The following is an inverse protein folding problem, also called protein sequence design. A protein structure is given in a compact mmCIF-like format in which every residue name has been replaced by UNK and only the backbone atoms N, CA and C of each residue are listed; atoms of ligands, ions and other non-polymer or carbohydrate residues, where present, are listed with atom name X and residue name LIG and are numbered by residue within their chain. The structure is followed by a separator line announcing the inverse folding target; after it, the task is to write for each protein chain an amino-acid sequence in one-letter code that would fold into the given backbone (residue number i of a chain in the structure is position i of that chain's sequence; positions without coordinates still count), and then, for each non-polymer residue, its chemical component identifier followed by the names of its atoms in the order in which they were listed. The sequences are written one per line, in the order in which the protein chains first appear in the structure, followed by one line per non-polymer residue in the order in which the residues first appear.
data_IF_444360130516
#
_entry.id   IF_444360130516
#
_cell.length_a   1.000
_cell.length_b   1.000
_cell.length_c   1.000
_cell.angle_alpha   90.00
_cell.angle_beta   90.00
_cell.angle_gamma   90.00
#
_symmetry.space_group_name_H-M   'P 1'
#
loop_
_entity.id
_entity.type
_entity.pdbx_description
1 polymer ?
#
# COMPACT_ATOMS: atom_id res chain seq x y z
N UNK A 1 -17.22 4.89 -15.36
CA UNK A 1 -16.77 4.91 -13.86
C UNK A 1 -16.16 3.29 -13.45
N UNK A 2 -15.31 3.78 -13.03
CA UNK A 2 -14.89 2.18 -12.29
C UNK A 2 -15.39 1.88 -10.94
N UNK A 3 -15.43 0.85 -10.64
CA UNK A 3 -16.28 0.36 -9.27
C UNK A 3 -14.78 -0.11 -8.55
N UNK A 4 -14.77 0.12 -7.61
CA UNK A 4 -13.42 0.17 -6.73
C UNK A 4 -13.90 -0.22 -5.18
N UNK A 5 -13.01 -1.08 -4.32
CA UNK A 5 -12.60 -1.48 -3.06
C UNK A 5 -11.30 -0.92 -2.44
N UNK A 6 -11.39 0.19 -1.60
CA UNK A 6 -10.15 0.37 -0.39
C UNK A 6 -10.41 0.05 1.06
N UNK A 7 -8.84 -0.24 1.44
CA UNK A 7 -8.87 0.03 2.72
C UNK A 7 -7.70 0.61 3.56
N UNK A 8 -7.95 1.31 4.27
CA UNK A 8 -6.80 2.26 5.00
C UNK A 8 -5.42 1.46 5.18
N UNK A 9 -4.29 2.36 4.78
CA UNK A 9 -2.66 1.72 5.96
C UNK A 9 -2.44 2.88 6.78
N UNK A 10 -1.26 2.32 6.98
CA UNK A 10 -0.64 2.88 8.05
C UNK A 10 -0.49 4.84 8.08
N UNK A 11 -0.44 5.30 6.42
CA UNK A 11 -0.22 6.66 6.11
C UNK A 11 -1.87 7.55 6.22
N UNK A 12 -2.81 6.94 6.38
CA UNK A 12 -4.19 7.34 6.38
C UNK A 12 -4.10 7.36 8.25
N UNK A 13 -3.86 6.26 8.90
CA UNK A 13 -3.60 6.84 10.40
C UNK A 13 -2.81 7.38 11.11
N UNK A 14 -1.22 7.75 10.58
CA UNK A 14 -0.95 8.79 10.55
C UNK A 14 -1.98 10.58 10.28
N UNK A 15 -2.06 10.52 9.24
CA UNK A 15 -3.18 11.34 8.53
C UNK A 15 -4.27 12.15 9.74
N UNK A 16 -4.84 10.94 10.23
CA UNK A 16 -6.13 10.95 10.93
C UNK A 16 -5.26 11.53 12.84
N UNK A 17 -4.33 11.37 12.62
CA UNK A 17 -3.22 11.36 14.25
C UNK A 17 -2.86 12.55 13.74
N UNK A 18 -1.96 12.98 12.84
CA UNK A 18 -2.07 14.42 12.63
C UNK A 18 -2.73 15.93 12.61
N UNK A 19 -4.26 15.37 12.03
CA UNK A 19 -5.60 16.29 12.51
C UNK A 19 -5.72 16.23 13.56
N UNK A 20 -5.54 15.76 14.72
CA UNK A 20 -6.02 15.25 16.00
C UNK A 20 -4.79 15.99 16.74
N UNK A 21 -3.59 15.78 16.59
CA UNK A 21 -2.51 16.04 17.29
C UNK A 21 -1.25 16.85 16.45
N UNK A 22 -1.55 18.34 15.92
CA UNK A 22 -0.69 19.31 15.20
C UNK A 22 0.74 19.05 15.41
N UNK A 23 0.87 18.58 16.85
CA UNK A 23 2.50 18.65 17.88
C UNK A 23 3.16 17.53 17.04
N UNK A 24 2.40 16.28 16.04
CA UNK A 24 3.63 15.47 15.28
C UNK A 24 3.79 15.97 14.43
N UNK A 25 3.47 17.37 13.63
CA UNK A 25 4.19 17.76 12.50
C UNK A 25 5.59 17.26 12.10
N UNK A 26 6.23 18.15 13.13
CA UNK A 26 7.55 17.99 12.84
C UNK A 26 8.49 16.45 12.78
N UNK A 27 7.72 15.60 13.44
CA UNK A 27 8.20 14.07 13.51
C UNK A 27 8.15 13.58 12.76
N UNK A 28 6.68 13.47 11.91
CA UNK A 28 6.12 13.01 10.72
C UNK A 28 6.91 13.36 9.39
N UNK A 29 7.10 14.77 9.53
CA UNK A 29 7.48 15.55 8.29
C UNK A 29 9.40 15.01 8.55
N UNK A 30 9.84 15.10 9.38
CA UNK A 30 11.08 14.51 9.29
C UNK A 30 11.30 13.10 9.21
N UNK A 31 10.48 12.31 9.09
CA UNK A 31 10.40 11.06 8.79
C UNK A 31 9.98 10.45 7.62
N UNK A 32 9.12 11.63 7.02
CA UNK A 32 8.42 10.83 5.95
C UNK A 32 8.03 11.82 4.66
N UNK A 33 8.69 12.90 4.53
CA UNK A 33 8.54 14.15 4.35
C UNK A 33 7.15 15.24 4.62
N UNK A 34 7.11 16.17 3.33
CA UNK A 34 5.58 16.91 3.23
C UNK A 34 4.63 16.41 2.79
N UNK A 35 4.51 15.16 2.60
CA UNK A 35 3.47 14.18 1.75
C UNK A 35 2.38 14.61 2.65
N UNK A 36 2.21 14.29 4.26
CA UNK A 36 1.27 14.57 4.75
C UNK A 36 0.76 15.93 4.76
N UNK A 37 1.27 16.94 5.00
CA UNK A 37 0.90 18.22 4.98
C UNK A 37 0.14 19.02 3.90
N UNK A 38 1.15 18.21 2.79
CA UNK A 38 0.34 18.34 1.81
C UNK A 38 -1.15 17.89 1.43
N UNK A 39 -1.10 16.69 1.88
CA UNK A 39 -2.75 16.11 1.63
C UNK A 39 -3.96 16.77 2.85
N UNK A 40 -2.94 17.34 3.74
CA UNK A 40 -4.04 18.23 4.83
C UNK A 40 -4.28 19.99 3.82
N UNK A 41 -3.54 20.46 3.31
CA UNK A 41 -3.70 21.51 2.35
C UNK A 41 -4.65 20.88 1.64
N UNK A 42 -4.70 19.99 0.85
CA UNK A 42 -5.38 19.92 -0.89
C UNK A 42 -6.60 19.53 -0.63
N UNK A 43 -6.65 18.54 0.30
CA UNK A 43 -7.76 17.70 0.38
C UNK A 43 -8.74 18.72 0.76
N UNK A 44 -9.99 18.25 0.97
CA UNK A 44 -11.68 18.84 1.67
C UNK A 44 -11.61 17.94 2.44
N UNK A 45 -12.21 18.77 2.97
CA UNK A 45 -12.24 18.11 5.24
C UNK A 45 -13.44 16.15 4.52
N UNK A 46 -14.00 16.43 3.73
CA UNK A 46 -14.93 15.31 3.13
C UNK A 46 -14.01 13.78 3.11
N UNK A 47 -12.98 14.22 1.79
CA UNK A 47 -12.71 13.44 1.80
C UNK A 47 -11.32 13.01 2.48
N UNK A 48 -11.19 13.57 3.23
CA UNK A 48 -10.06 13.22 4.64
C UNK A 48 -10.95 12.45 5.50
N UNK A 49 -12.01 13.12 6.02
CA UNK A 49 -12.49 11.80 6.47
C UNK A 49 -12.97 10.55 6.22
N UNK A 50 -13.48 10.32 4.62
CA UNK A 50 -13.54 9.32 4.17
C UNK A 50 -12.39 8.36 4.23
N UNK A 51 -10.95 9.15 3.99
CA UNK A 51 -9.71 8.23 4.14
C UNK A 51 -9.61 7.78 5.49
N UNK A 52 -9.39 8.31 6.51
CA UNK A 52 -8.95 8.14 8.29
C UNK A 52 -9.98 6.65 8.23
N UNK A 53 -11.18 7.06 7.84
CA UNK A 53 -12.45 5.89 8.05
C UNK A 53 -12.59 4.55 7.59
N UNK A 54 -11.77 4.73 6.60
CA UNK A 54 -11.58 3.38 5.73
C UNK A 54 -11.36 2.56 6.09
N UNK A 55 -12.20 0.97 6.51
CA UNK A 55 -11.39 -0.38 6.93
C UNK A 55 -10.41 -0.60 6.60
N UNK A 56 -9.45 -1.03 7.62
CA UNK A 56 -8.09 -1.30 8.02
C UNK A 56 -7.95 -2.84 7.23
N UNK A 57 -9.28 -4.08 7.05
CA UNK A 57 -9.07 -4.75 6.30
C UNK A 57 -10.66 -5.13 5.75
N UNK A 58 -11.10 -5.99 4.62
CA UNK A 58 -12.23 -5.94 4.02
C UNK A 58 -12.34 -7.42 3.12
N UNK A 59 -13.21 -8.29 3.32
CA UNK A 59 -13.82 -9.13 2.16
C UNK A 59 -14.41 -8.69 1.03
N UNK A 60 -14.21 -9.28 -0.15
CA UNK A 60 -14.71 -8.60 -1.48
C UNK A 60 -14.85 -9.81 -2.03
N UNK A 61 -16.21 -9.93 -2.82
CA UNK A 61 -16.26 -11.03 -3.43
C UNK A 61 -16.48 -10.44 -5.12
N UNK A 62 -16.21 -11.11 -6.04
CA UNK A 62 -16.17 -10.61 -7.26
C UNK A 62 -16.33 -11.89 -8.36
N UNK A 63 -17.02 -12.22 -8.79
CA UNK A 63 -17.61 -13.24 -9.80
C UNK A 63 -17.73 -14.68 -8.97
N UNK A 64 -17.86 -14.35 -8.06
CA UNK A 64 -18.42 -15.82 -6.73
C UNK A 64 -16.71 -15.79 -6.21
N UNK A 65 -15.58 -15.25 -6.67
CA UNK A 65 -14.46 -15.42 -5.82
C UNK A 65 -14.29 -14.25 -5.10
N UNK A 66 -13.35 -14.40 -3.94
CA UNK A 66 -13.29 -14.29 -2.30
C UNK A 66 -12.17 -13.34 -2.50
N UNK A 67 -11.91 -12.24 -2.08
CA UNK A 67 -10.50 -11.28 -1.63
C UNK A 67 -10.90 -11.02 -0.07
N UNK A 68 -9.71 -11.61 0.76
CA UNK A 68 -9.43 -11.02 1.64
C UNK A 68 -8.54 -9.49 1.59
N UNK A 69 -8.87 -8.07 1.88
CA UNK A 69 -7.83 -7.46 1.76
C UNK A 69 -7.50 -6.95 3.06
N UNK A 70 -5.82 -7.05 3.00
CA UNK A 70 -5.29 -6.16 4.47
C UNK A 70 -3.78 -5.28 4.16
N UNK A 71 -3.60 -4.05 4.56
CA UNK A 71 -2.90 -3.76 4.58
C UNK A 71 -1.63 -4.26 4.73
N UNK A 72 -1.35 -4.49 6.00
CA UNK A 72 -0.17 -5.59 6.34
C UNK A 72 -0.72 -7.10 6.34
N UNK A 73 -0.36 -8.03 7.60
CA UNK A 73 -0.88 -9.01 7.79
C UNK A 73 -2.56 -9.30 8.25
N UNK A 74 -2.80 -10.28 7.94
CA UNK A 74 -4.25 -10.20 7.72
C UNK A 74 -4.46 -10.61 9.66
N UNK A 75 -3.37 -10.68 10.45
CA UNK A 75 -3.29 -10.58 11.95
C UNK A 75 -2.85 -9.35 12.85
N UNK A 76 -2.21 -8.15 11.72
CA UNK A 76 -1.88 -7.06 12.08
C UNK A 76 -1.48 -6.58 10.82
N UNK A 77 -2.32 -4.98 11.12
CA UNK A 77 -2.05 -3.75 9.96
C UNK A 77 -0.28 -3.22 9.55
N UNK A 78 0.52 -3.18 10.64
CA UNK A 78 1.33 -2.44 10.45
C UNK A 78 2.38 -3.41 10.37
N UNK A 79 2.53 -5.08 10.32
CA UNK A 79 3.16 -6.23 10.47
C UNK A 79 3.73 -6.14 8.97
N UNK A 80 5.08 -5.78 9.02
CA UNK A 80 5.80 -6.17 7.05
C UNK A 80 6.15 -7.65 6.93
N UNK A 81 5.52 -8.18 6.19
CA UNK A 81 5.74 -9.51 5.41
C UNK A 81 6.65 -9.28 3.86
N UNK A 82 7.82 -9.71 4.18
CA UNK A 82 8.88 -9.47 3.70
C UNK A 82 8.78 -10.89 2.64
N UNK A 83 9.07 -10.58 0.97
CA UNK A 83 9.19 -12.14 0.40
C UNK A 83 9.95 -13.33 1.01
N UNK A 84 11.01 -12.65 1.42
CA UNK A 84 11.99 -13.68 2.25
C UNK A 84 11.75 -13.77 3.82
N UNK A 85 10.81 -13.86 3.74
CA UNK A 85 10.36 -14.08 5.35
C UNK A 85 10.34 -15.67 5.67
N UNK A 86 10.20 -16.10 6.44
CA UNK A 86 9.96 -17.54 7.41
C UNK A 86 8.63 -18.23 6.72
N UNK A 87 8.99 -19.10 5.89
CA UNK A 87 7.42 -19.93 4.85
C UNK A 87 6.81 -20.17 5.97
N UNK A 88 6.90 -20.29 7.66
CA UNK A 88 5.58 -21.00 8.26
C UNK A 88 5.04 -19.24 8.54
N UNK A 89 5.65 -18.53 8.41
CA UNK A 89 5.03 -17.07 8.80
C UNK A 89 4.37 -16.34 7.61
N UNK A 90 4.66 -16.82 6.49
CA UNK A 90 4.09 -16.36 5.56
C UNK A 90 2.58 -17.58 5.09
N UNK A 91 3.17 -19.10 5.41
CA UNK A 91 1.88 -19.88 5.46
C UNK A 91 0.79 -19.88 6.54
N UNK A 92 0.74 -18.69 7.80
CA UNK A 92 0.23 -17.86 8.82
C UNK A 92 -0.95 -17.19 7.67
N UNK A 93 -1.01 -16.41 6.57
CA UNK A 93 -1.89 -15.79 6.23
C UNK A 93 -2.77 -16.30 5.16
N UNK A 94 -2.71 -17.85 5.16
CA UNK A 94 -4.04 -18.92 4.63
C UNK A 94 -5.02 -18.73 5.03
N UNK A 95 -6.05 -19.04 4.49
CA UNK A 95 -7.53 -18.35 4.62
C UNK A 95 -8.25 -19.54 3.63
N UNK A 96 -8.90 -20.36 4.35
CA UNK A 96 -10.18 -20.91 4.04
C UNK A 96 -11.27 -20.56 4.06
N UNK A 97 -11.32 -19.05 4.11
CA UNK A 97 -12.44 -18.27 3.75
C UNK A 97 -12.22 -17.10 2.86
N UNK A 98 -11.18 -16.99 1.65
CA UNK A 98 -11.17 -16.62 0.58
C UNK A 98 -9.93 -17.07 -0.32
N UNK A 99 -10.33 -17.21 -1.72
CA UNK A 99 -9.65 -17.43 -2.70
C UNK A 99 -8.03 -16.70 -3.12
N UNK A 100 -7.93 -15.25 -2.52
CA UNK A 100 -6.95 -14.61 -2.35
C UNK A 100 -6.58 -13.48 -1.38
N UNK A 101 -5.79 -13.51 -0.80
CA UNK A 101 -5.53 -12.65 0.26
C UNK A 101 -4.46 -12.15 -0.43
N UNK A 102 -5.17 -10.56 0.26
CA UNK A 102 -4.29 -9.40 -0.35
C UNK A 102 -3.60 -8.71 0.62
N UNK A 103 -2.26 -8.64 0.20
CA UNK A 103 -1.43 -7.63 0.97
C UNK A 103 -0.36 -6.52 0.72
N UNK A 104 0.16 -5.70 1.78
CA UNK A 104 0.96 -4.58 0.91
C UNK A 104 1.80 -4.26 2.06
N UNK A 105 1.91 -2.85 2.13
CA UNK A 105 2.80 -2.71 3.27
C UNK A 105 4.18 -2.60 2.90
N UNK A 106 4.95 -4.08 2.40
CA UNK A 106 6.58 -3.78 2.53
C UNK A 106 6.83 -3.31 1.04
N UNK A 107 5.86 -2.82 0.21
CA UNK A 107 6.16 -2.10 -0.95
C UNK A 107 6.86 -3.25 -2.04
N UNK A 108 7.16 -4.65 -1.35
CA UNK A 108 7.32 -5.55 -2.57
C UNK A 108 6.58 -5.86 -3.08
N UNK A 109 6.70 -6.78 -4.53
CA UNK A 109 5.83 -7.30 -5.00
C UNK A 109 6.29 -8.83 -4.36
N UNK A 110 5.27 -9.40 -4.73
CA UNK A 110 5.45 -11.31 -4.47
C UNK A 110 4.05 -12.02 -4.40
N UNK A 111 4.73 -13.67 -4.55
CA UNK A 111 2.91 -14.37 -4.67
C UNK A 111 3.30 -15.61 -3.74
N UNK A 112 2.83 -15.80 -3.05
CA UNK A 112 2.65 -17.58 -2.51
C UNK A 112 1.80 -18.10 -2.18
N UNK A 113 1.82 -19.81 -3.20
CA UNK A 113 0.95 -20.32 -2.63
C UNK A 113 0.59 -21.01 -1.60
N UNK A 114 -0.80 -20.57 -0.89
CA UNK A 114 -0.93 -21.52 0.37
C UNK A 114 -1.79 -22.35 -0.10
N UNK A 115 -2.05 -23.27 0.59
CA UNK A 115 -2.81 -24.41 1.19
C UNK A 115 -4.20 -24.37 0.49
N UNK A 116 -4.30 -23.16 1.06
CA UNK A 116 -6.36 -22.90 0.77
C UNK A 116 -6.46 -21.73 -0.26
N UNK A 117 -5.71 -20.80 0.12
CA UNK A 117 -5.74 -19.39 -0.98
C UNK A 117 -4.50 -19.03 -1.66
N UNK A 118 -4.12 -17.93 -2.38
CA UNK A 118 -3.06 -17.64 -2.84
C UNK A 118 -2.79 -16.38 -1.62
N UNK A 119 -1.64 -15.86 -1.52
CA UNK A 119 -0.92 -14.67 -1.36
C UNK A 119 -0.37 -13.65 -2.34
N UNK A 120 -0.70 -12.47 -2.51
CA UNK A 120 -0.41 -11.55 -3.05
C UNK A 120 -0.40 -10.67 -2.49
N UNK A 121 0.88 -10.13 -2.79
CA UNK A 121 1.50 -8.49 -2.64
C UNK A 121 1.74 -7.74 -3.90
N UNK A 122 0.95 -7.25 -4.05
CA UNK A 122 1.12 -6.48 -5.66
C UNK A 122 2.22 -5.27 -5.18
N UNK A 123 2.57 -4.87 -4.76
CA UNK A 123 4.20 -3.81 -4.57
C UNK A 123 3.25 -2.62 -4.10
N UNK A 124 3.83 -1.26 -4.44
CA UNK A 124 3.45 -0.07 -4.83
C UNK A 124 3.10 0.53 -5.83
N UNK A 125 2.56 1.53 -6.36
CA UNK A 125 2.25 2.20 -7.57
C UNK A 125 3.51 3.48 -7.19
N UNK A 126 3.83 4.21 -6.10
CA UNK A 126 4.29 5.25 -5.64
C UNK A 126 5.80 4.99 -5.27
N UNK A 127 5.71 4.02 -4.47
CA UNK A 127 7.35 3.77 -3.65
C UNK A 127 7.85 2.38 -3.51
N UNK A 128 7.47 2.10 -4.56
CA UNK A 128 8.45 0.64 -5.38
C UNK A 128 9.62 0.37 -4.39
N UNK A 129 10.30 -0.36 -3.85
CA UNK A 129 11.03 -0.47 -2.81
C UNK A 129 12.03 -1.88 -3.60
N UNK A 130 11.33 -2.00 -5.06
CA UNK A 130 12.32 -3.12 -6.14
C UNK A 130 12.86 -2.30 -7.43
N UNK A 131 12.39 -1.45 -7.66
CA UNK A 131 12.69 -0.71 -8.20
C UNK A 131 12.37 0.75 -8.96
N UNK A 132 12.94 2.02 -8.19
CA UNK A 132 12.49 3.28 -8.65
C UNK A 132 11.93 3.50 -9.93
N UNK A 133 10.55 4.60 -10.25
CA UNK A 133 10.06 5.07 -11.63
C UNK A 133 9.07 3.83 -12.03
N UNK A 134 8.53 2.81 -11.27
CA UNK A 134 8.13 1.78 -12.11
C UNK A 134 6.63 1.95 -10.88
N UNK A 135 5.65 1.53 -11.21
CA UNK A 135 4.42 1.30 -10.56
C UNK A 135 4.26 -0.19 -10.95
N UNK A 136 3.92 -0.83 -9.52
CA UNK A 136 3.87 -2.23 -9.30
C UNK A 136 2.29 -2.70 -8.63
N UNK A 137 1.67 -3.27 -9.74
CA UNK A 137 0.55 -3.92 -9.26
C UNK A 137 -0.38 -5.11 -10.15
N UNK A 138 -1.04 -6.09 -9.54
CA UNK A 138 -1.74 -7.14 -9.42
C UNK A 138 -2.62 -7.29 -11.10
N UNK A 139 -2.55 -7.76 -11.74
CA UNK A 139 -4.61 -8.34 -12.40
C UNK A 139 -4.76 -9.97 -12.12
N UNK A 140 -5.53 -10.31 -11.86
CA UNK A 140 -6.53 -11.47 -11.22
C UNK A 140 -7.38 -11.52 -12.44
N UNK A 141 -7.48 -12.90 -12.94
CA UNK A 141 -9.11 -12.97 -14.02
C UNK A 141 -9.61 -13.89 -12.79
N UNK A 142 -10.70 -13.44 -12.85
CA UNK A 142 -11.94 -13.97 -11.96
C UNK A 142 -12.17 -15.59 -12.46
N UNK A 143 -12.40 -15.48 -13.83
CA UNK A 143 -12.39 -17.01 -14.66
C UNK A 143 -11.96 -18.21 -14.06
N UNK A 144 -10.63 -18.14 -14.38
CA UNK A 144 -9.82 -19.26 -14.52
C UNK A 144 -8.72 -19.44 -12.47
N UNK A 145 -9.32 -17.75 -12.37
CA UNK A 145 -8.30 -17.59 -10.92
C UNK A 145 -6.49 -17.44 -11.48
N UNK A 146 -5.97 -17.39 -12.57
CA UNK A 146 -5.14 -16.78 -13.05
C UNK A 146 -4.39 -15.55 -12.71
N UNK A 147 -3.62 -14.95 -12.27
CA UNK A 147 -2.52 -13.76 -11.56
C UNK A 147 -1.41 -13.35 -12.37
N UNK A 148 -1.20 -11.92 -12.01
CA UNK A 148 0.29 -11.64 -12.62
C UNK A 148 0.60 -10.24 -12.06
N UNK A 149 1.94 -10.17 -11.87
CA UNK A 149 2.30 -8.87 -11.30
C UNK A 149 2.77 -8.54 -12.58
N UNK A 150 2.37 -7.20 -12.55
CA UNK A 150 2.68 -5.93 -13.76
C UNK A 150 3.79 -5.13 -13.00
N UNK A 151 4.32 -4.40 -13.94
CA UNK A 151 5.17 -3.00 -13.88
C UNK A 151 5.02 -2.22 -14.71
N UNK A 152 4.77 -0.55 -14.43
CA UNK A 152 4.60 -0.08 -15.80
C UNK A 152 5.83 1.44 -15.21
N UNK A 153 6.50 1.78 -16.47
CA UNK A 153 6.96 2.64 -16.04
C UNK A 153 6.83 4.32 -15.93
N UNK A 154 7.08 4.78 -15.10
CA UNK A 154 6.39 5.95 -15.10
C UNK A 154 7.55 7.31 -15.26
N UNK A 155 7.17 8.60 -15.63
CA UNK A 155 8.08 10.18 -15.52
C UNK A 155 8.00 10.24 -14.14
N UNK A 156 9.40 10.25 -13.58
CA UNK A 156 9.83 10.64 -12.18
C UNK A 156 10.23 12.38 -11.93
N UNK A 157 10.41 13.04 -12.94
CA UNK A 157 11.02 14.26 -13.18
C UNK A 157 10.18 15.72 -12.61
N UNK A 158 8.88 15.08 -12.57
CA UNK A 158 8.17 16.21 -11.76
C UNK A 158 8.04 16.34 -10.47
N UNK A 159 8.20 14.74 -10.04
CA UNK A 159 7.86 14.83 -8.68
C UNK A 159 9.60 14.62 -8.12
N UNK A 160 10.75 14.55 -8.70
CA UNK A 160 11.68 14.72 -7.97
C UNK A 160 12.20 16.43 -8.26
N UNK A 161 11.40 17.09 -8.96
CA UNK A 161 11.51 18.72 -9.08
C UNK A 161 10.71 19.38 -7.68
N UNK A 162 9.54 18.61 -7.15
CA UNK A 162 8.74 18.99 -6.22
C UNK A 162 9.29 18.62 -4.87
N UNK A 163 9.82 17.19 -4.59
CA UNK A 163 10.48 16.58 -3.55
C UNK A 163 11.39 17.51 -3.38
N UNK A 164 12.33 17.54 -3.95
CA UNK A 164 13.72 19.07 -4.04
C UNK A 164 13.67 20.35 -3.89
N UNK A 165 12.30 20.80 -3.81
CA UNK A 165 11.60 22.06 -3.68
C UNK A 165 10.99 21.40 -1.77
N UNK A 166 10.27 20.81 -1.98
CA UNK A 166 9.46 20.81 -0.19
C UNK A 166 10.21 20.60 0.31
N UNK A 167 11.09 19.23 0.63
CA UNK A 167 11.79 18.22 1.50
C UNK A 167 13.04 17.99 0.84
N UNK A 168 14.17 19.53 0.59
CA UNK A 168 15.39 19.06 0.30
C UNK A 168 16.28 18.46 1.00
N UNK A 169 16.08 18.23 2.44
CA UNK A 169 16.87 17.74 4.06
C UNK A 169 16.45 15.85 3.68
N UNK A 170 15.60 15.89 2.83
CA UNK A 170 14.92 14.56 2.75
C UNK A 170 15.04 13.08 1.85
N UNK A 171 16.44 12.84 2.19
CA UNK A 171 17.24 12.22 0.38
C UNK A 171 16.47 10.79 0.13
N UNK A 172 15.28 10.21 1.46
CA UNK A 172 14.43 8.99 1.49
C UNK A 172 14.05 9.03 0.31
N UNK A 173 13.11 10.10 -0.29
CA UNK A 173 12.10 9.66 -1.15
C UNK A 173 12.72 9.82 -2.54
N UNK A 174 13.51 10.76 -2.54
CA UNK A 174 14.69 10.58 -3.78
C UNK A 174 15.09 9.53 -4.13
N UNK A 175 15.96 8.81 -3.08
CA UNK A 175 16.68 7.85 -3.31
C UNK A 175 15.91 6.35 -3.81
N UNK A 176 13.90 6.50 -3.27
CA UNK A 176 13.42 5.39 -3.78
C UNK A 176 13.27 5.53 -5.17
N UNK A 177 12.89 6.74 -5.71
CA UNK A 177 12.91 7.15 -7.00
C UNK A 177 13.70 6.86 -7.94
N UNK A 178 14.96 6.49 -7.97
CA UNK A 178 16.77 6.47 -8.58
C UNK A 178 16.95 4.98 -8.00
N UNK A 179 16.50 3.77 -7.40
CA UNK A 179 16.98 3.02 -6.97
C UNK A 179 17.01 2.04 -8.93
#
# INVERSE_FOLDING_TARGET
DWKYDMIKGNHEDILGNLISNPILHDAIRSKYGSGHQHAINKLDNKTIISLINLPSKKTVIIDGISFGLNHGTPWDSNEYLYPDADVKKINRCDSIDHDFVLIGHTHYSFTHQCENSILINPGSVGQSREKGGYAYWAIINTEDKSYHIKKTKYNTTSLVKEINKFDPDINYNLKILTR
#
